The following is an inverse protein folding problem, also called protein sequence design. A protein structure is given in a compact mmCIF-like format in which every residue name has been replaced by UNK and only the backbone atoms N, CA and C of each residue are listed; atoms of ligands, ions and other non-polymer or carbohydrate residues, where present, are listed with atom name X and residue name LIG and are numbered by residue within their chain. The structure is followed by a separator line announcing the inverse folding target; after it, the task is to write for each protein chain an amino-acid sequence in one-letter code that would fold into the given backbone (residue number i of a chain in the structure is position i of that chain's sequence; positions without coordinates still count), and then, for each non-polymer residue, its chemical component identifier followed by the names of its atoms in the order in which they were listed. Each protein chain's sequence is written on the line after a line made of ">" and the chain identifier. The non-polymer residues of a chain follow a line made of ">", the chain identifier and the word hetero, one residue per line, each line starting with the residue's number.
data_IF_370043399843
#
_entry.id   IF_370043399843
#
_cell.length_a   1.000
_cell.length_b   1.000
_cell.length_c   1.000
_cell.angle_alpha   90.00
_cell.angle_beta   90.00
_cell.angle_gamma   90.00
#
_symmetry.space_group_name_H-M   'P 1'
#
loop_
_entity.id
_entity.type
_entity.pdbx_description
1 polymer ?
#
# COMPACT_ATOMS: atom_id res chain seq x y z
N UNK A 1 -0.97 -74.52 26.63
CA UNK A 1 -1.58 -73.20 27.20
C UNK A 1 -2.84 -72.89 26.78
N UNK A 2 -3.64 -73.24 26.80
CA UNK A 2 -5.34 -72.93 25.97
C UNK A 2 -6.22 -71.89 27.03
N UNK A 3 -6.58 -70.37 26.37
CA UNK A 3 -7.95 -70.18 27.18
C UNK A 3 -8.79 -69.52 26.21
N UNK A 4 -9.53 -70.16 25.74
CA UNK A 4 -11.32 -70.53 25.13
C UNK A 4 -12.40 -69.38 25.95
N UNK A 5 -12.48 -68.44 25.16
CA UNK A 5 -14.52 -68.27 25.23
C UNK A 5 -15.10 -67.59 26.78
N UNK A 6 -15.22 -66.67 26.38
CA UNK A 6 -17.06 -66.75 25.96
C UNK A 6 -17.76 -65.15 26.39
N UNK A 7 -18.48 -64.79 24.92
CA UNK A 7 -19.90 -64.10 25.31
C UNK A 7 -20.49 -62.82 26.37
N UNK A 8 -20.70 -61.86 25.49
CA UNK A 8 -21.72 -61.71 24.34
C UNK A 8 -22.54 -60.23 24.55
N UNK A 9 -22.62 -59.28 23.70
CA UNK A 9 -23.88 -58.87 22.99
C UNK A 9 -24.36 -58.17 22.13
N UNK A 10 -25.42 -58.04 21.43
CA UNK A 10 -25.71 -57.49 20.18
C UNK A 10 -26.05 -55.45 19.96
N UNK A 11 -26.42 -55.69 19.04
CA UNK A 11 -26.60 -54.05 18.50
C UNK A 11 -26.34 -53.21 18.78
N UNK A 12 -25.70 -52.13 18.44
CA UNK A 12 -26.49 -50.83 17.57
C UNK A 12 -25.43 -49.69 17.30
N UNK A 13 -25.53 -49.44 15.52
CA UNK A 13 -24.66 -48.41 15.10
C UNK A 13 -24.86 -47.00 15.65
N UNK A 14 -23.89 -47.05 16.27
CA UNK A 14 -23.36 -45.52 16.86
C UNK A 14 -22.08 -44.87 16.34
N UNK A 15 -22.10 -43.84 15.30
CA UNK A 15 -20.98 -42.94 15.20
C UNK A 15 -20.81 -42.34 16.28
N UNK A 16 -19.56 -42.43 16.47
CA UNK A 16 -18.52 -41.84 17.37
C UNK A 16 -17.54 -41.71 16.57
N UNK A 17 -17.11 -39.85 16.10
CA UNK A 17 -16.40 -39.38 16.00
C UNK A 17 -15.26 -39.18 16.69
N UNK A 18 -14.31 -40.51 16.59
CA UNK A 18 -12.51 -40.05 17.32
C UNK A 18 -12.06 -39.11 16.45
N UNK A 19 -12.50 -37.89 16.91
CA UNK A 19 -10.84 -37.09 16.72
C UNK A 19 -9.80 -37.36 17.28
N UNK A 20 -9.66 -38.08 16.01
CA UNK A 20 -7.94 -38.26 16.65
C UNK A 20 -6.56 -37.06 15.74
N UNK A 21 -6.57 -36.24 17.04
CA UNK A 21 -5.95 -35.12 16.48
C UNK A 21 -4.39 -35.69 16.15
N UNK A 22 -4.47 -35.12 15.20
CA UNK A 22 -3.10 -35.87 14.44
C UNK A 22 -2.48 -35.23 14.84
N UNK A 23 -1.23 -35.61 15.67
CA UNK A 23 -0.04 -34.60 16.27
C UNK A 23 0.88 -34.18 15.36
N UNK A 24 1.31 -33.62 14.21
CA UNK A 24 2.33 -32.89 13.38
C UNK A 24 3.67 -33.04 14.42
N UNK A 25 4.55 -34.01 13.92
CA UNK A 25 5.59 -33.52 14.25
C UNK A 25 6.22 -33.11 15.96
N UNK A 26 6.80 -33.89 16.93
CA UNK A 26 7.59 -33.76 17.60
C UNK A 26 8.90 -32.93 17.50
N UNK A 27 8.96 -32.04 18.07
CA UNK A 27 10.19 -30.93 17.93
C UNK A 27 11.32 -31.37 18.32
N UNK A 28 12.58 -31.86 17.88
CA UNK A 28 13.34 -32.33 18.87
C UNK A 28 14.47 -31.46 18.25
N UNK A 29 15.34 -30.81 19.80
CA UNK A 29 15.97 -29.35 19.57
C UNK A 29 17.70 -29.89 18.96
N UNK A 30 17.62 -31.16 19.28
CA UNK A 30 19.55 -31.96 18.94
C UNK A 30 19.60 -32.10 17.65
N UNK A 31 18.39 -32.08 16.32
CA UNK A 31 18.80 -32.14 15.03
C UNK A 31 19.42 -31.61 14.33
N UNK A 32 20.63 -32.06 13.60
CA UNK A 32 21.90 -30.99 12.63
C UNK A 32 21.46 -31.14 11.24
N UNK A 33 20.18 -31.76 10.59
CA UNK A 33 19.71 -31.87 9.55
C UNK A 33 18.61 -30.31 9.13
N UNK A 34 18.63 -29.51 7.86
CA UNK A 34 17.98 -29.08 7.36
C UNK A 34 16.41 -29.54 7.37
N UNK A 35 15.50 -28.89 8.08
CA UNK A 35 13.69 -29.32 8.18
C UNK A 35 13.48 -30.27 7.08
N UNK A 36 13.09 -31.70 7.51
CA UNK A 36 12.10 -32.90 7.08
C UNK A 36 11.26 -32.54 6.55
N UNK A 37 10.68 -30.99 6.57
CA UNK A 37 9.72 -30.81 5.87
C UNK A 37 9.91 -29.00 5.91
N UNK A 38 9.49 -28.78 4.49
CA UNK A 38 9.36 -27.60 4.17
C UNK A 38 8.03 -27.06 3.42
N UNK A 39 7.16 -26.23 3.63
CA UNK A 39 5.96 -25.53 2.58
C UNK A 39 6.59 -24.81 2.48
N UNK A 40 7.33 -25.01 0.83
CA UNK A 40 7.48 -24.25 -0.47
C UNK A 40 6.47 -24.59 -1.20
N UNK A 41 5.60 -23.48 -1.27
CA UNK A 41 4.47 -23.01 -2.35
C UNK A 41 2.79 -23.90 -1.84
N UNK A 42 2.68 -23.09 -0.94
CA UNK A 42 0.91 -22.99 -0.55
C UNK A 42 0.50 -22.40 -1.87
N UNK A 43 0.06 -23.45 -2.22
CA UNK A 43 -1.15 -23.74 -3.37
C UNK A 43 -2.39 -24.52 -2.81
N UNK A 44 -3.23 -23.42 -2.26
CA UNK A 44 -4.56 -24.08 -1.85
C UNK A 44 -5.33 -24.09 -2.89
N UNK A 45 -5.48 -25.53 -2.75
CA UNK A 45 -6.28 -26.50 -3.82
C UNK A 45 -8.07 -26.43 -3.20
N UNK A 46 -8.13 -25.21 -3.80
CA UNK A 46 -10.07 -24.92 -3.51
C UNK A 46 -10.62 -25.24 -4.65
N UNK A 47 -11.72 -26.47 -4.88
CA UNK A 47 -12.38 -27.15 -5.67
C UNK A 47 -13.37 -26.22 -6.45
N UNK A 48 -12.62 -25.16 -7.20
CA UNK A 48 -13.04 -24.89 -8.95
C UNK A 48 -12.89 -26.33 -9.26
N UNK A 49 -13.83 -26.79 -10.11
CA UNK A 49 -13.62 -28.52 -10.73
C UNK A 49 -13.65 -27.89 -12.15
N UNK A 50 -12.71 -27.53 -12.57
CA UNK A 50 -12.13 -27.05 -14.26
C UNK A 50 -11.01 -27.48 -14.53
N UNK A 51 -10.12 -27.51 -15.85
CA UNK A 51 -9.12 -27.74 -15.80
C UNK A 51 -8.23 -26.03 -15.49
N UNK A 52 -8.86 -25.58 -15.34
CA UNK A 52 -8.51 -23.76 -15.42
C UNK A 52 -8.87 -23.24 -14.47
N UNK A 53 -7.82 -22.62 -13.89
CA UNK A 53 -8.33 -21.69 -12.84
C UNK A 53 -8.64 -19.90 -13.13
N UNK A 54 -8.97 -18.89 -12.83
CA UNK A 54 -9.06 -17.62 -12.91
C UNK A 54 -8.81 -16.84 -11.25
N UNK A 55 -8.25 -15.97 -11.60
CA UNK A 55 -8.32 -14.90 -9.58
C UNK A 55 -8.22 -13.94 -10.31
N UNK A 56 -8.54 -12.43 -9.94
CA UNK A 56 -8.55 -11.12 -9.75
C UNK A 56 -8.00 -10.72 -8.27
N UNK A 57 -6.63 -9.87 -8.66
CA UNK A 57 -5.96 -9.81 -7.29
C UNK A 57 -5.43 -11.04 -6.25
N UNK A 58 -5.31 -12.23 -6.52
CA UNK A 58 -5.28 -13.36 -6.38
C UNK A 58 -6.14 -13.75 -5.45
N UNK A 59 -7.80 -13.38 -5.70
CA UNK A 59 -9.11 -13.70 -5.18
C UNK A 59 -9.34 -14.79 -6.36
N UNK A 60 -9.98 -16.05 -5.99
CA UNK A 60 -9.92 -17.18 -7.30
C UNK A 60 -11.46 -16.38 -7.86
N UNK A 61 -11.84 -16.79 -9.15
CA UNK A 61 -13.28 -16.24 -9.40
C UNK A 61 -13.54 -17.21 -10.44
N UNK A 62 -14.95 -17.83 -10.31
CA UNK A 62 -15.48 -18.88 -11.79
C UNK A 62 -16.70 -18.04 -11.98
N UNK A 63 -17.23 -18.79 -13.16
CA UNK A 63 -17.84 -18.11 -14.03
C UNK A 63 -19.58 -17.54 -13.24
N UNK A 64 -19.85 -16.41 -13.16
CA UNK A 64 -21.30 -15.99 -12.37
C UNK A 64 -20.46 -14.55 -11.51
N UNK A 65 -19.08 -15.27 -11.31
CA UNK A 65 -18.68 -14.17 -9.97
C UNK A 65 -18.48 -12.60 -10.51
N UNK A 66 -18.57 -11.74 -9.72
CA UNK A 66 -18.70 -10.19 -9.67
C UNK A 66 -17.23 -9.78 -9.50
N UNK A 67 -16.65 -8.63 -10.15
CA UNK A 67 -15.53 -7.90 -9.83
C UNK A 67 -15.85 -6.21 -9.58
N UNK A 68 -15.82 -5.13 -9.09
CA UNK A 68 -16.49 -4.39 -9.17
C UNK A 68 -15.44 -2.92 -8.85
N UNK A 69 -15.24 -2.58 -9.98
CA UNK A 69 -14.01 -1.45 -9.77
C UNK A 69 -14.05 -0.33 -9.05
N UNK A 70 -15.20 -0.28 -8.21
CA UNK A 70 -15.93 1.12 -7.23
C UNK A 70 -16.03 2.09 -7.92
N UNK A 71 -16.45 3.46 -7.34
CA UNK A 71 -16.43 4.51 -7.81
C UNK A 71 -15.21 5.31 -8.30
N UNK A 72 -15.22 5.83 -9.67
CA UNK A 72 -14.02 6.26 -10.45
C UNK A 72 -14.87 7.79 -10.85
N UNK A 73 -14.17 8.80 -10.97
CA UNK A 73 -14.28 10.04 -11.44
C UNK A 73 -14.45 9.55 -13.24
N UNK A 74 -15.35 10.41 -13.43
CA UNK A 74 -15.40 10.79 -15.32
C UNK A 74 -14.62 11.28 -15.68
N UNK A 75 -13.84 9.96 -16.52
CA UNK A 75 -12.63 10.37 -17.64
C UNK A 75 -11.27 10.10 -16.78
N UNK A 76 -11.31 9.34 -15.65
CA UNK A 76 -10.04 9.47 -14.70
C UNK A 76 -10.14 7.14 -15.04
N UNK A 77 -8.82 6.88 -14.41
CA UNK A 77 -8.12 5.46 -14.60
C UNK A 77 -8.77 4.82 -13.25
N UNK A 78 -9.22 3.49 -12.98
CA UNK A 78 -9.12 2.54 -11.39
C UNK A 78 -7.64 2.02 -11.02
N UNK A 79 -7.12 1.70 -10.41
CA UNK A 79 -6.05 0.94 -10.05
C UNK A 79 -5.89 -0.16 -11.19
N UNK A 80 -5.41 -0.46 -11.55
CA UNK A 80 -5.16 -1.60 -12.37
C UNK A 80 -5.05 -2.80 -11.52
N UNK A 81 -6.11 -4.00 -11.98
CA UNK A 81 -6.47 -5.23 -11.82
C UNK A 81 -5.68 -6.09 -12.01
N UNK A 82 -5.05 -7.44 -11.43
CA UNK A 82 -4.16 -8.19 -12.21
C UNK A 82 -4.87 -10.05 -12.32
N UNK A 83 -5.20 -10.09 -13.15
CA UNK A 83 -6.27 -11.29 -13.93
C UNK A 83 -4.86 -12.14 -13.67
N UNK A 84 -4.77 -13.34 -13.11
CA UNK A 84 -4.09 -14.57 -13.25
C UNK A 84 -5.00 -15.96 -14.15
N UNK A 85 -4.48 -16.82 -15.32
CA UNK A 85 -5.03 -17.88 -15.65
C UNK A 85 -4.34 -18.85 -15.57
N UNK A 86 -4.42 -20.22 -14.46
CA UNK A 86 -4.32 -21.15 -14.09
C UNK A 86 -4.48 -22.11 -15.55
N UNK A 87 -3.24 -23.06 -15.83
CA UNK A 87 -3.54 -24.04 -16.48
C UNK A 87 -3.65 -25.47 -15.02
N UNK A 88 -4.85 -26.18 -15.08
CA UNK A 88 -4.42 -27.18 -14.49
C UNK A 88 -5.01 -28.60 -15.25
N UNK A 89 -4.93 -28.17 -16.59
CA UNK A 89 -5.81 -29.20 -17.31
C UNK A 89 -5.31 -30.83 -17.74
N UNK A 90 -3.96 -30.84 -16.90
CA UNK A 90 -3.00 -32.41 -17.07
C UNK A 90 -2.37 -32.28 -18.40
N UNK A 91 -3.11 -31.01 -19.48
CA UNK A 91 -2.24 -30.93 -20.64
C UNK A 91 -1.70 -29.30 -21.01
N UNK A 92 -0.56 -28.88 -21.73
CA UNK A 92 -0.92 -27.65 -22.87
C UNK A 92 -2.18 -27.19 -22.96
N UNK A 93 -2.32 -25.83 -22.73
CA UNK A 93 -2.97 -25.01 -23.68
C UNK A 93 -2.27 -24.15 -24.64
N UNK A 94 -2.75 -24.21 -25.94
CA UNK A 94 -2.71 -23.12 -26.32
C UNK A 94 -3.54 -22.02 -26.70
N UNK A 95 -3.16 -20.78 -26.44
CA UNK A 95 -3.97 -19.42 -26.30
C UNK A 95 -3.58 -18.79 -27.79
N UNK A 96 -4.81 -18.75 -28.52
CA UNK A 96 -5.20 -17.93 -29.78
C UNK A 96 -5.48 -16.70 -29.25
N UNK A 97 -4.09 -15.80 -30.26
CA UNK A 97 -4.00 -14.40 -29.99
C UNK A 97 -5.00 -13.98 -30.38
N UNK A 98 -6.63 -13.86 -30.86
CA UNK A 98 -7.43 -13.60 -30.71
C UNK A 98 -8.97 -14.87 -29.61
N UNK A 99 -9.36 -13.86 -29.01
CA UNK A 99 -10.65 -13.97 -28.45
C UNK A 99 -10.44 -15.10 -26.92
N UNK A 100 -9.25 -14.74 -26.60
CA UNK A 100 -8.88 -16.02 -25.20
C UNK A 100 -9.49 -14.79 -23.63
N UNK A 101 -9.64 -13.86 -24.06
CA UNK A 101 -9.88 -12.79 -23.10
C UNK A 101 -10.95 -11.33 -23.65
N UNK A 102 -12.16 -11.30 -23.57
CA UNK A 102 -12.96 -10.83 -24.19
C UNK A 102 -13.86 -9.73 -23.32
N UNK A 103 -14.08 -8.38 -23.74
CA UNK A 103 -14.78 -7.86 -22.87
C UNK A 103 -15.86 -7.82 -24.05
N UNK A 104 -17.79 -7.81 -23.38
CA UNK A 104 -18.33 -7.42 -24.33
C UNK A 104 -19.51 -7.17 -23.01
N UNK A 105 -20.86 -6.72 -23.48
CA UNK A 105 -22.07 -6.09 -22.56
C UNK A 105 -22.10 -5.00 -22.85
N UNK A 106 -23.10 -3.81 -21.96
CA UNK A 106 -23.14 -2.78 -22.45
C UNK A 106 -22.46 -1.29 -22.23
N UNK A 107 -21.32 -2.10 -21.38
CA UNK A 107 -20.18 -0.82 -21.42
C UNK A 107 -18.63 -1.41 -21.16
N UNK A 108 -18.41 -2.62 -22.68
CA UNK A 108 -17.50 -3.22 -22.38
C UNK A 108 -16.54 -1.70 -23.14
N UNK A 109 -16.54 -1.15 -23.55
CA UNK A 109 -15.10 -0.27 -23.84
C UNK A 109 -14.65 0.80 -22.42
N UNK A 110 -15.27 1.07 -21.23
CA UNK A 110 -14.89 1.25 -20.18
C UNK A 110 -13.86 0.38 -19.30
N UNK A 111 -14.13 -0.67 -19.82
CA UNK A 111 -13.13 -1.97 -19.33
C UNK A 111 -12.16 -2.35 -20.10
N UNK A 112 -10.90 -1.82 -19.67
CA UNK A 112 -9.08 -1.89 -20.50
C UNK A 112 -8.45 -2.84 -20.31
N UNK A 113 -8.79 -3.98 -20.96
CA UNK A 113 -7.49 -5.19 -20.90
C UNK A 113 -5.74 -4.04 -21.09
N UNK A 114 -5.04 -4.44 -20.24
CA UNK A 114 -3.73 -3.65 -20.68
C UNK A 114 -2.69 -4.64 -21.69
N UNK A 115 -3.05 -5.94 -21.95
CA UNK A 115 -2.57 -6.74 -22.82
C UNK A 115 -4.09 -7.99 -23.34
N UNK A 116 -3.56 -8.66 -24.29
CA UNK A 116 -3.95 -10.08 -24.60
C UNK A 116 -2.96 -11.09 -24.07
N UNK A 117 -3.06 -11.51 -23.61
CA UNK A 117 -2.46 -13.10 -22.85
C UNK A 117 -1.98 -14.10 -24.59
N UNK A 118 -1.27 -14.42 -25.14
CA UNK A 118 -0.53 -14.92 -25.77
C UNK A 118 0.52 -16.15 -25.85
N UNK A 119 0.53 -17.88 -26.94
CA UNK A 119 1.21 -18.16 -26.39
C UNK A 119 0.75 -19.70 -25.90
N UNK A 120 1.50 -20.46 -25.10
CA UNK A 120 1.37 -21.73 -24.66
C UNK A 120 1.30 -21.69 -22.90
N UNK A 121 0.50 -21.83 -22.38
CA UNK A 121 0.55 -22.16 -20.65
C UNK A 121 0.68 -24.03 -20.64
N UNK A 122 1.87 -24.11 -19.81
CA UNK A 122 2.15 -25.54 -19.66
C UNK A 122 1.53 -25.66 -18.53
N UNK A 123 1.42 -26.89 -18.05
CA UNK A 123 0.33 -27.46 -17.70
C UNK A 123 0.84 -27.38 -15.66
N UNK A 124 0.19 -26.79 -14.90
CA UNK A 124 1.00 -26.28 -13.79
C UNK A 124 1.69 -25.08 -13.80
N UNK A 125 1.35 -24.30 -14.80
CA UNK A 125 1.33 -22.80 -15.67
C UNK A 125 0.71 -21.64 -15.17
N UNK A 126 1.34 -20.24 -15.32
CA UNK A 126 -0.05 -19.61 -15.18
C UNK A 126 0.53 -18.18 -15.99
N UNK A 127 -0.50 -17.52 -16.67
CA UNK A 127 -0.05 -16.21 -17.48
C UNK A 127 -1.20 -15.28 -16.87
N UNK A 128 -0.63 -13.87 -16.91
CA UNK A 128 -1.07 -12.50 -16.16
C UNK A 128 -1.44 -11.58 -17.30
N UNK A 129 -2.56 -10.45 -16.88
CA UNK A 129 -2.72 -9.34 -17.85
C UNK A 129 -2.96 -8.45 -16.80
N UNK A 130 -3.33 -7.06 -17.09
CA UNK A 130 -3.79 -5.94 -15.64
C UNK A 130 -5.21 -5.74 -16.88
N UNK A 131 -6.16 -5.23 -16.04
CA UNK A 131 -7.55 -4.86 -16.28
C UNK A 131 -7.74 -3.56 -15.63
N UNK A 132 -8.35 -2.55 -16.31
CA UNK A 132 -9.32 -1.34 -14.96
C UNK A 132 -10.18 -0.60 -15.48
N UNK A 133 -10.74 -0.35 -15.34
CA UNK A 133 -12.01 0.64 -15.33
C UNK A 133 -11.77 2.21 -15.48
N UNK A 134 -12.39 2.75 -16.76
CA UNK A 134 -12.29 4.12 -17.04
C UNK A 134 -13.74 4.44 -17.62
N UNK A 135 -14.78 5.72 -17.70
CA UNK A 135 -15.84 6.03 -17.89
C UNK A 135 -15.74 7.49 -18.54
N UNK A 136 -15.99 8.35 -19.13
CA UNK A 136 -16.44 9.41 -19.37
C UNK A 136 -18.15 9.96 -19.12
N UNK A 137 -19.07 8.45 -18.78
CA UNK A 137 -20.63 8.92 -19.00
C UNK A 137 -20.39 7.82 -17.62
N UNK A 138 -21.34 9.14 -16.95
CA UNK A 138 -22.16 8.98 -15.30
C UNK A 138 -22.84 8.02 -14.71
N UNK A 139 -22.60 7.36 -14.15
CA UNK A 139 -23.20 6.15 -13.19
C UNK A 139 -22.88 4.44 -13.37
N UNK A 140 -23.14 3.51 -12.77
CA UNK A 140 -23.25 2.35 -12.88
C UNK A 140 -22.60 1.81 -14.30
N UNK A 141 -21.79 1.56 -14.43
CA UNK A 141 -21.10 0.45 -16.02
C UNK A 141 -20.48 -1.09 -15.77
N UNK A 142 -21.17 -1.50 -16.33
CA UNK A 142 -21.31 -2.82 -16.35
C UNK A 142 -20.91 -3.79 -17.79
N UNK A 143 -19.81 -4.63 -17.64
CA UNK A 143 -19.56 -5.37 -18.69
C UNK A 143 -19.38 -7.11 -18.31
N UNK A 144 -18.72 -7.68 -18.86
CA UNK A 144 -19.04 -9.28 -19.02
C UNK A 144 -16.93 -9.29 -19.38
N UNK A 145 -16.43 -9.48 -18.82
CA UNK A 145 -14.84 -10.57 -19.65
C UNK A 145 -15.53 -11.65 -19.37
N UNK A 146 -14.67 -12.45 -20.23
CA UNK A 146 -15.09 -13.61 -20.53
C UNK A 146 -13.42 -14.67 -21.22
N UNK A 147 -13.49 -15.50 -20.42
CA UNK A 147 -12.35 -16.13 -20.58
C UNK A 147 -12.60 -17.25 -21.41
N UNK A 148 -12.04 -17.44 -22.97
CA UNK A 148 -12.17 -18.48 -24.19
C UNK A 148 -11.14 -19.47 -23.93
N UNK A 149 -10.55 -20.64 -22.71
CA UNK A 149 -9.68 -20.90 -22.72
C UNK A 149 -9.64 -22.36 -24.10
N UNK A 150 -10.05 -22.10 -24.83
CA UNK A 150 -9.88 -22.97 -25.97
C UNK A 150 -11.45 -23.84 -26.79
N UNK A 151 -11.37 -24.31 -27.73
CA UNK A 151 -12.67 -24.26 -28.92
C UNK A 151 -13.50 -25.49 -27.78
N UNK A 152 -13.38 -26.39 -26.98
CA UNK A 152 -13.55 -27.66 -26.71
C UNK A 152 -14.39 -27.45 -24.62
N UNK A 153 -13.90 -26.08 -24.43
CA UNK A 153 -13.94 -25.92 -22.99
C UNK A 153 -15.07 -24.50 -22.55
N UNK A 154 -15.51 -25.11 -21.93
CA UNK A 154 -16.71 -23.90 -21.37
C UNK A 154 -16.14 -22.26 -21.01
N UNK A 155 -16.61 -21.55 -21.55
CA UNK A 155 -16.33 -20.04 -20.81
C UNK A 155 -16.45 -19.71 -19.75
N UNK A 156 -15.66 -19.02 -19.05
CA UNK A 156 -15.89 -18.77 -17.80
C UNK A 156 -16.54 -16.90 -18.18
N UNK A 157 -17.25 -16.56 -17.54
CA UNK A 157 -17.66 -15.52 -17.61
C UNK A 157 -17.78 -14.40 -16.16
N UNK A 158 -17.54 -13.23 -15.95
CA UNK A 158 -17.03 -13.10 -14.79
C UNK A 158 -17.57 -11.14 -15.16
N UNK A 159 -18.86 -10.86 -14.37
CA UNK A 159 -19.34 -9.97 -14.42
C UNK A 159 -18.57 -8.97 -13.29
N UNK A 160 -18.28 -7.68 -14.74
CA UNK A 160 -17.11 -6.18 -14.31
C UNK A 160 -17.97 -4.99 -14.08
N UNK A 161 -17.94 -4.39 -12.67
CA UNK A 161 -18.79 -3.21 -12.42
C UNK A 161 -17.69 -2.29 -12.20
N UNK A 162 -17.85 -0.95 -12.73
CA UNK A 162 -17.47 0.04 -11.71
C UNK A 162 -18.26 1.42 -11.92
N UNK A 163 -18.00 2.32 -10.99
CA UNK A 163 -19.57 3.19 -10.88
C UNK A 163 -18.32 4.63 -11.49
N UNK A 164 -19.29 5.23 -12.96
CA UNK A 164 -18.71 6.79 -13.36
C UNK A 164 -19.17 7.79 -12.54
N UNK A 165 -18.54 8.32 -11.58
CA UNK A 165 -19.13 9.44 -10.70
C UNK A 165 -18.68 10.88 -11.44
N UNK A 166 -19.94 11.02 -11.35
CA UNK A 166 -19.99 13.01 -11.97
C UNK A 166 -18.83 13.94 -11.00
N UNK A 167 -18.33 14.84 -11.65
CA UNK A 167 -18.34 15.75 -11.08
C UNK A 167 -19.20 16.57 -10.69
N UNK A 168 -19.62 16.84 -9.93
CA UNK A 168 -21.00 17.49 -8.75
C UNK A 168 -20.90 19.47 -9.35
N UNK A 169 -21.80 19.40 -10.35
CA UNK A 169 -21.82 20.47 -10.82
C UNK A 169 -21.94 21.57 -10.14
N UNK A 170 -20.75 22.78 -10.48
CA UNK A 170 -20.76 23.78 -9.80
C UNK A 170 -19.00 23.68 -9.13
N UNK A 171 -18.77 22.87 -8.80
CA UNK A 171 -17.25 22.82 -8.71
C UNK A 171 -16.20 23.10 -8.98
N UNK A 172 -15.00 23.92 -9.15
CA UNK A 172 -14.22 23.79 -10.25
C UNK A 172 -13.54 22.43 -9.92
N UNK A 173 -12.46 21.82 -10.93
CA UNK A 173 -11.62 21.06 -10.29
C UNK A 173 -10.71 21.24 -9.43
N UNK A 174 -10.60 22.33 -9.26
CA UNK A 174 -9.94 22.72 -8.08
C UNK A 174 -9.94 22.68 -6.60
N UNK A 175 -11.65 22.23 -6.46
CA UNK A 175 -12.54 22.40 -5.23
C UNK A 175 -12.96 21.08 -4.69
N UNK A 176 -12.58 19.79 -5.15
CA UNK A 176 -13.05 18.46 -5.06
C UNK A 176 -11.74 17.64 -3.99
N UNK A 177 -10.45 18.22 -3.92
CA UNK A 177 -9.87 17.18 -3.54
C UNK A 177 -9.93 17.91 -1.70
N UNK A 178 -10.81 18.71 -1.65
CA UNK A 178 -11.42 18.84 -0.14
C UNK A 178 -12.64 17.69 0.35
N UNK A 179 -12.86 16.62 -0.82
CA UNK A 179 -13.67 15.65 -0.39
C UNK A 179 -13.13 14.22 0.56
N UNK A 180 -11.46 14.23 -0.16
CA UNK A 180 -10.62 12.87 0.33
C UNK A 180 -9.84 13.61 1.26
N UNK A 181 -10.40 13.67 2.67
CA UNK A 181 -10.13 14.09 3.87
C UNK A 181 -9.06 12.79 4.52
N UNK A 182 -7.92 13.19 5.06
CA UNK A 182 -7.32 11.94 5.71
C UNK A 182 -8.05 12.43 6.85
N UNK A 183 -8.33 11.62 7.48
CA UNK A 183 -8.91 12.33 8.84
C UNK A 183 -7.98 12.12 9.66
N UNK A 184 -7.82 12.65 10.70
CA UNK A 184 -6.99 12.38 12.05
C UNK A 184 -7.36 12.18 13.17
N UNK A 185 -7.12 10.78 13.31
CA UNK A 185 -7.63 10.07 14.35
C UNK A 185 -7.08 10.25 16.10
N UNK A 186 -5.72 11.12 15.89
CA UNK A 186 -5.56 11.26 17.27
C UNK A 186 -6.48 12.24 17.58
N UNK A 187 -7.44 12.80 17.23
CA UNK A 187 -8.77 13.48 18.16
C UNK A 187 -8.32 15.03 17.76
N UNK A 188 -7.04 15.32 17.57
CA UNK A 188 -6.81 16.96 17.19
C UNK A 188 -7.44 17.85 15.84
N UNK A 189 -7.87 16.61 15.17
CA UNK A 189 -8.70 17.81 14.07
C UNK A 189 -7.71 18.31 13.09
N UNK A 190 -6.36 17.04 13.00
CA UNK A 190 -5.38 17.96 11.79
C UNK A 190 -6.02 17.01 10.81
N UNK A 191 -7.21 17.49 10.32
CA UNK A 191 -7.53 16.66 8.77
C UNK A 191 -6.79 17.07 7.61
N UNK A 192 -6.19 16.10 7.35
CA UNK A 192 -5.55 16.67 5.61
C UNK A 192 -6.36 16.52 4.32
N UNK A 193 -5.94 17.27 3.36
CA UNK A 193 -6.94 17.36 2.16
C UNK A 193 -5.57 16.95 1.17
N UNK A 194 -6.36 15.78 0.18
CA UNK A 194 -5.27 16.13 -0.94
C UNK A 194 -5.09 17.04 -1.79
N UNK A 195 -4.31 17.55 -2.46
CA UNK A 195 -3.95 18.45 -3.69
C UNK A 195 -2.84 17.88 -4.78
N UNK A 196 -3.64 18.39 -5.58
CA UNK A 196 -2.52 18.52 -7.33
C UNK A 196 -3.98 17.33 -7.94
N UNK A 197 -3.29 16.73 -8.76
CA UNK A 197 -4.14 15.88 -9.59
C UNK A 197 -3.85 14.07 -8.96
N UNK A 198 -4.45 13.92 -7.72
CA UNK A 198 -4.83 12.41 -7.19
C UNK A 198 -5.63 12.04 -7.81
N UNK A 199 -4.78 10.90 -8.94
CA UNK A 199 -5.08 9.64 -9.86
C UNK A 199 -4.09 8.49 -8.98
N UNK A 200 -3.50 8.69 -7.46
CA UNK A 200 -3.42 7.30 -7.12
C UNK A 200 -4.17 6.18 -6.38
N UNK A 201 -3.64 4.93 -6.42
CA UNK A 201 -4.63 4.39 -6.28
C UNK A 201 -4.47 4.37 -4.30
N UNK A 202 -5.29 3.87 -3.70
CA UNK A 202 -5.29 3.46 -2.46
C UNK A 202 -4.47 1.53 -2.80
N UNK A 203 -3.40 1.41 -1.94
CA UNK A 203 -2.80 0.19 -1.71
C UNK A 203 -3.20 -0.30 -0.68
N UNK A 204 -2.55 -1.52 -0.55
CA UNK A 204 -2.48 -2.46 0.53
C UNK A 204 -1.56 -1.95 1.27
N UNK A 205 -1.60 -1.05 2.77
CA UNK A 205 -0.57 -1.14 3.61
C UNK A 205 -0.18 -1.82 4.52
N UNK A 206 0.23 -1.41 5.69
CA UNK A 206 0.72 -2.86 6.86
C UNK A 206 -0.13 -2.72 7.43
N UNK A 207 -1.17 -1.56 7.71
CA UNK A 207 -2.25 -1.57 7.81
C UNK A 207 -3.97 -1.37 7.46
N UNK A 208 -4.35 -2.49 6.82
CA UNK A 208 -5.33 -1.95 6.16
C UNK A 208 -5.28 -1.46 4.75
N UNK A 209 -5.49 0.17 4.49
CA UNK A 209 -4.72 1.10 3.28
C UNK A 209 -4.26 1.92 3.20
N UNK A 210 -3.22 1.99 2.54
CA UNK A 210 -2.02 2.87 2.68
C UNK A 210 -2.30 3.65 1.33
N UNK A 211 -1.77 4.88 1.09
CA UNK A 211 -1.75 6.08 0.01
C UNK A 211 -0.43 5.73 -0.93
N UNK A 212 -0.71 5.66 -2.03
CA UNK A 212 0.55 6.06 -2.98
C UNK A 212 -0.07 7.25 -3.30
N UNK A 213 1.35 7.50 -4.15
CA UNK A 213 1.76 9.08 -4.67
C UNK A 213 2.74 8.83 -5.40
N UNK A 214 2.42 9.96 -6.51
CA UNK A 214 3.72 10.46 -7.47
C UNK A 214 3.56 9.17 -8.66
N UNK A 215 2.72 8.90 -8.86
CA UNK A 215 2.43 7.35 -9.58
C UNK A 215 2.74 7.59 -11.82
N UNK A 216 3.23 6.47 -12.24
CA UNK A 216 3.22 6.73 -13.43
C UNK A 216 4.80 7.34 -13.78
N UNK A 217 5.04 7.05 -15.07
CA UNK A 217 6.22 7.59 -16.21
C UNK A 217 6.34 9.32 -16.20
N UNK A 218 5.50 9.90 -15.01
CA UNK A 218 5.34 11.60 -14.96
C UNK A 218 4.74 11.70 -13.73
N UNK A 219 5.73 11.22 -12.40
CA UNK A 219 4.92 11.91 -11.19
C UNK A 219 4.29 13.11 -11.40
N UNK A 220 2.77 13.04 -11.18
CA UNK A 220 1.89 14.53 -11.09
C UNK A 220 1.98 15.25 -9.93
N UNK A 221 2.01 16.16 -9.72
CA UNK A 221 2.36 16.88 -8.14
C UNK A 221 0.60 16.28 -7.47
N UNK A 222 0.73 15.45 -6.38
CA UNK A 222 0.10 15.04 -5.42
C UNK A 222 0.57 14.86 -4.31
N UNK A 223 -0.20 15.75 -3.19
CA UNK A 223 0.18 15.51 -2.02
C UNK A 223 -0.84 16.00 -0.72
N UNK A 224 -0.45 15.68 0.39
CA UNK A 224 -1.67 16.22 1.17
C UNK A 224 -1.13 17.32 1.90
N UNK A 225 -2.02 18.46 1.89
CA UNK A 225 -2.33 19.52 2.73
C UNK A 225 -2.97 19.46 3.73
N UNK A 226 -2.41 19.81 4.86
CA UNK A 226 -3.15 19.79 6.28
C UNK A 226 -3.58 21.12 6.72
N UNK A 227 -4.19 21.87 6.25
CA UNK A 227 -4.56 22.96 7.20
C UNK A 227 -4.35 23.42 8.15
N UNK A 228 -4.21 24.82 8.37
CA UNK A 228 -3.91 25.71 9.92
C UNK A 228 -5.59 25.49 9.99
N UNK A 229 -6.34 24.77 10.07
CA UNK A 229 -7.74 24.94 10.43
C UNK A 229 -8.17 25.54 11.85
N UNK A 230 -7.21 25.04 12.54
CA UNK A 230 -7.44 25.40 14.30
C UNK A 230 -5.77 26.09 14.35
N UNK A 231 -6.46 27.36 15.63
CA UNK A 231 -4.74 27.90 15.85
C UNK A 231 -3.71 27.43 16.52
N UNK A 232 -3.78 25.98 16.68
CA UNK A 232 -2.60 25.66 17.09
C UNK A 232 -2.29 24.52 16.40
N UNK A 233 -2.83 23.87 15.01
CA UNK A 233 -2.77 22.77 14.37
C UNK A 233 -1.28 23.07 13.71
N UNK A 234 -0.38 21.87 13.94
CA UNK A 234 0.86 21.98 13.59
C UNK A 234 1.80 23.12 13.78
N UNK A 235 1.77 24.41 14.70
CA UNK A 235 2.36 24.88 15.31
C UNK A 235 3.65 24.90 15.62
N UNK A 236 4.77 24.42 15.48
CA UNK A 236 5.96 23.89 16.15
C UNK A 236 6.64 24.98 15.84
N UNK A 237 7.59 25.13 17.23
CA UNK A 237 9.06 25.83 17.34
C UNK A 237 10.03 24.82 17.46
N UNK A 238 10.80 25.03 16.29
CA UNK A 238 12.10 24.14 16.87
C UNK A 238 12.78 24.45 18.07
N UNK A 239 12.16 24.88 19.18
CA UNK A 239 12.75 25.12 20.51
C UNK A 239 12.06 23.64 20.82
N UNK A 240 11.19 23.25 20.45
CA UNK A 240 10.70 21.95 21.22
C UNK A 240 10.68 20.43 20.44
N UNK A 241 10.61 19.42 20.72
CA UNK A 241 10.87 18.32 20.55
C UNK A 241 9.67 17.73 19.49
N UNK A 242 10.46 16.84 18.78
CA UNK A 242 9.46 16.32 17.49
C UNK A 242 9.45 14.77 17.66
N UNK A 243 8.88 14.01 17.18
CA UNK A 243 9.09 13.08 16.26
C UNK A 243 7.85 12.41 15.70
N UNK A 244 8.62 12.06 14.38
CA UNK A 244 7.58 12.03 13.23
C UNK A 244 8.20 10.09 12.88
N UNK A 245 6.93 9.28 12.92
CA UNK A 245 7.41 7.98 12.14
C UNK A 245 6.35 7.18 10.83
N UNK A 246 6.71 6.47 9.98
CA UNK A 246 5.76 6.01 9.40
C UNK A 246 6.25 4.83 8.36
N UNK A 247 5.42 4.19 8.14
CA UNK A 247 5.98 3.07 7.01
C UNK A 247 5.95 3.61 5.85
N UNK A 248 6.73 3.10 4.90
CA UNK A 248 7.07 3.69 3.26
C UNK A 248 7.54 2.45 2.28
N UNK A 249 7.22 3.03 1.18
CA UNK A 249 7.82 2.01 0.35
C UNK A 249 8.30 3.10 -0.99
N UNK A 250 9.27 3.34 -0.76
CA UNK A 250 10.16 4.37 -1.89
C UNK A 250 10.70 3.61 -3.14
N UNK A 251 10.08 4.61 -4.29
CA UNK A 251 10.56 3.75 -5.27
C UNK A 251 11.78 4.50 -6.75
N UNK A 252 12.00 5.58 -5.58
CA UNK A 252 12.82 6.67 -6.59
C UNK A 252 13.86 6.46 -5.63
N UNK A 253 15.49 6.84 -6.05
CA UNK A 253 16.28 7.28 -5.88
C UNK A 253 16.74 8.73 -5.41
N UNK A 254 15.76 9.81 -5.77
CA UNK A 254 16.02 10.89 -5.42
C UNK A 254 14.93 10.72 -3.58
N UNK A 255 15.59 12.05 -3.08
CA UNK A 255 14.85 12.08 -1.60
C UNK A 255 13.54 12.46 -2.31
N UNK A 256 12.73 12.47 -1.53
CA UNK A 256 10.66 12.64 -1.65
C UNK A 256 10.46 13.01 -0.20
N UNK A 257 9.85 14.06 0.41
CA UNK A 257 9.38 14.73 1.10
C UNK A 257 8.46 13.25 1.61
N UNK A 258 7.94 13.23 3.19
CA UNK A 258 6.96 12.25 3.41
C UNK A 258 6.56 13.32 4.44
N UNK A 259 6.88 14.51 5.29
CA UNK A 259 6.22 15.25 6.16
C UNK A 259 7.34 16.47 5.77
N UNK A 260 6.45 17.58 5.73
CA UNK A 260 7.11 18.99 5.59
C UNK A 260 6.35 19.92 6.25
N UNK A 261 7.09 20.75 7.29
CA UNK A 261 6.55 21.63 8.31
C UNK A 261 7.71 22.81 7.75
N UNK A 262 7.32 23.81 6.49
CA UNK A 262 7.97 25.24 6.38
C UNK A 262 7.26 26.27 6.22
N UNK A 263 7.18 27.86 5.77
CA UNK A 263 6.99 28.76 5.59
C UNK A 263 7.52 29.19 4.23
N UNK A 264 6.82 29.56 3.70
CA UNK A 264 6.55 29.99 2.50
C UNK A 264 7.68 31.67 2.08
N UNK A 265 8.62 32.06 1.83
CA UNK A 265 8.89 33.07 1.34
C UNK A 265 9.17 34.44 1.95
N UNK A 266 8.61 34.43 3.13
CA UNK A 266 8.90 35.75 3.42
C UNK A 266 9.86 35.95 4.32
N UNK A 267 9.93 37.40 4.89
CA UNK A 267 11.42 38.07 5.14
C UNK A 267 12.14 37.32 6.13
N UNK A 268 11.92 35.82 6.92
CA UNK A 268 12.66 35.40 7.65
C UNK A 268 12.06 34.34 8.09
N UNK A 269 11.71 33.03 6.76
CA UNK A 269 10.46 31.72 6.20
C UNK A 269 12.40 30.83 7.21
N UNK A 270 11.47 30.37 8.62
CA UNK A 270 12.65 28.55 9.26
C UNK A 270 11.87 27.67 8.56
N UNK A 271 12.68 26.74 7.43
CA UNK A 271 11.70 25.57 7.36
C UNK A 271 12.25 24.49 9.03
N UNK A 272 11.22 24.32 9.28
CA UNK A 272 11.16 23.59 10.54
C UNK A 272 11.71 22.17 10.30
N UNK A 273 10.68 21.34 9.79
CA UNK A 273 11.32 20.33 9.18
C UNK A 273 10.79 19.47 8.02
N UNK A 274 11.95 19.40 7.19
CA UNK A 274 11.57 18.63 5.98
C UNK A 274 12.07 16.83 6.56
N UNK A 275 11.17 16.16 6.71
CA UNK A 275 11.47 14.39 6.46
C UNK A 275 11.09 13.75 5.30
N UNK A 276 12.75 13.18 4.73
CA UNK A 276 12.94 12.79 3.16
C UNK A 276 13.10 11.86 3.34
N UNK A 277 12.76 10.90 2.34
CA UNK A 277 12.96 9.48 2.10
C UNK A 277 13.53 9.01 0.70
N UNK A 278 14.32 8.38 0.31
CA UNK A 278 14.34 7.44 -0.95
C UNK A 278 15.03 6.16 -1.23
N UNK A 279 14.44 5.27 -2.05
CA UNK A 279 15.19 3.52 -1.64
C UNK A 279 16.91 3.75 -1.59
N UNK A 280 17.21 5.18 -1.35
CA UNK A 280 18.97 5.10 -0.97
C UNK A 280 19.08 5.79 0.42
N UNK A 281 18.19 6.00 1.41
CA UNK A 281 18.76 6.69 2.33
C UNK A 281 17.43 7.73 2.66
N UNK A 282 17.26 7.92 4.09
CA UNK A 282 16.67 8.82 4.88
C UNK A 282 17.34 10.57 5.07
N UNK A 283 16.58 11.56 5.62
CA UNK A 283 16.68 12.82 5.49
C UNK A 283 16.34 13.86 6.30
N UNK A 284 16.74 14.38 7.48
CA UNK A 284 15.85 15.50 8.08
C UNK A 284 16.92 17.00 7.61
N UNK A 285 16.12 17.38 7.21
CA UNK A 285 16.46 18.81 6.09
C UNK A 285 15.62 20.43 6.99
N UNK A 286 16.38 21.20 7.32
CA UNK A 286 16.02 22.47 8.04
C UNK A 286 17.03 23.33 6.83
N UNK A 287 16.47 24.61 7.48
CA UNK A 287 16.65 25.54 6.32
C UNK A 287 16.37 27.19 7.76
N UNK A 288 17.40 27.82 7.49
CA UNK A 288 17.41 29.32 7.58
C UNK A 288 17.46 30.44 6.58
N UNK A 289 16.33 30.57 6.22
CA UNK A 289 17.25 31.93 4.67
C UNK A 289 18.13 32.78 5.17
N UNK A 290 19.22 33.33 4.40
CA UNK A 290 20.17 33.96 4.13
C UNK A 290 21.21 33.54 5.51
N UNK A 291 20.77 32.31 6.32
CA UNK A 291 21.66 32.42 7.19
C UNK A 291 22.46 30.58 7.16
N UNK A 292 21.52 29.53 7.11
CA UNK A 292 22.30 27.81 7.29
C UNK A 292 21.04 27.27 6.99
N UNK A 293 21.53 26.28 6.01
CA UNK A 293 21.08 25.01 5.92
C UNK A 293 21.80 23.82 6.20
N UNK A 294 20.71 22.93 6.81
CA UNK A 294 21.65 21.60 7.46
C UNK A 294 20.54 20.35 7.16
N UNK A 295 21.22 19.45 6.97
CA UNK A 295 20.41 18.26 6.92
C UNK A 295 21.27 16.98 7.76
N UNK A 296 20.55 16.16 8.48
CA UNK A 296 21.01 15.00 8.64
C UNK A 296 20.48 13.94 8.12
N UNK A 297 21.89 13.23 7.27
CA UNK A 297 21.48 12.48 5.60
C UNK A 297 21.73 10.85 6.39
N UNK A 298 21.33 9.97 6.36
CA UNK A 298 21.69 8.62 6.24
C UNK A 298 21.33 7.98 4.46
N UNK A 299 23.12 7.92 4.33
CA UNK A 299 22.57 6.61 2.69
C UNK A 299 22.94 5.66 3.07
N UNK A 300 22.03 4.60 2.64
CA UNK A 300 21.72 2.90 2.87
C UNK A 300 20.73 2.74 1.72
N UNK A 301 20.99 1.28 1.58
CA UNK A 301 19.58 0.96 0.64
C UNK A 301 18.47 0.67 1.53
N UNK A 302 17.41 1.46 0.99
CA UNK A 302 16.12 0.64 1.73
C UNK A 302 15.35 -0.12 0.42
N UNK A 303 15.14 -1.55 0.30
CA UNK A 303 14.82 -2.34 -0.94
C UNK A 303 13.26 -2.38 -0.49
N UNK A 304 12.71 -3.06 -1.87
CA UNK A 304 11.27 -3.01 -2.24
C UNK A 304 10.67 -3.84 -1.01
N UNK A 305 9.83 -3.29 -0.96
CA UNK A 305 8.59 -4.04 0.81
C UNK A 305 8.32 -2.66 1.62
N UNK A 306 7.83 -2.94 1.97
CA UNK A 306 7.24 -1.75 3.57
C UNK A 306 8.66 -1.85 5.00
N UNK A 307 8.76 -1.03 5.01
CA UNK A 307 9.86 -0.18 5.83
C UNK A 307 9.29 0.61 6.54
N UNK A 308 10.25 0.72 8.28
CA UNK A 308 9.49 1.81 9.08
C UNK A 308 10.22 3.04 9.15
N UNK A 309 10.31 3.83 8.81
CA UNK A 309 11.12 5.44 8.93
C UNK A 309 10.81 6.30 10.31
N UNK A 310 11.50 6.89 10.80
CA UNK A 310 11.37 7.51 12.04
C UNK A 310 12.57 8.58 12.09
N UNK A 311 12.22 10.00 12.10
CA UNK A 311 13.20 10.90 12.81
C UNK A 311 12.69 11.68 14.09
N UNK A 312 13.73 11.78 15.06
CA UNK A 312 13.46 12.10 16.14
C UNK A 312 14.44 13.16 16.28
N UNK A 313 13.72 14.50 16.40
CA UNK A 313 14.35 15.53 17.43
C UNK A 313 14.01 16.42 18.52
N UNK A 314 15.08 16.22 18.97
CA UNK A 314 15.24 17.08 20.98
C UNK A 314 16.00 18.21 20.57
N UNK A 315 15.61 19.23 20.65
CA UNK A 315 16.63 20.54 21.38
C UNK A 315 17.41 20.55 22.69
N UNK A 316 16.88 20.32 23.66
CA UNK A 316 17.67 19.39 24.31
C UNK A 316 18.63 18.34 24.74
N UNK A 317 18.60 18.03 23.41
CA UNK A 317 19.94 16.18 23.48
C UNK A 317 20.90 16.86 22.58
N UNK A 318 21.89 16.61 23.00
CA UNK A 318 23.29 16.25 21.94
C UNK A 318 24.15 14.65 21.55
N UNK A 319 23.46 14.72 20.30
CA UNK A 319 23.06 14.97 19.14
C UNK A 319 21.72 14.78 19.33
N UNK A 320 21.22 16.76 18.61
CA UNK A 320 19.94 16.60 19.15
C UNK A 320 18.84 16.02 17.95
N UNK A 321 19.48 15.15 17.05
CA UNK A 321 18.39 14.62 15.78
C UNK A 321 18.86 12.74 15.53
N UNK A 322 17.93 12.13 15.57
CA UNK A 322 17.66 10.54 15.08
C UNK A 322 17.37 10.35 14.14
N UNK A 323 18.24 9.66 13.33
CA UNK A 323 17.51 9.03 12.42
C UNK A 323 16.96 7.51 12.50
N UNK A 324 15.86 6.62 12.49
CA UNK A 324 15.69 5.06 12.50
C UNK A 324 15.07 4.38 11.21
N UNK A 325 15.87 3.23 10.89
CA UNK A 325 15.13 2.20 10.24
C UNK A 325 14.63 0.74 10.57
N UNK A 326 13.97 0.80 10.33
CA UNK A 326 13.23 -0.61 10.75
C UNK A 326 13.34 -0.75 12.23
N UNK A 327 12.98 0.45 13.00
CA UNK A 327 13.32 0.78 14.28
C UNK A 327 14.75 0.76 15.13
N UNK A 328 15.43 0.67 14.13
CA UNK A 328 17.14 0.32 14.25
C UNK A 328 17.48 2.19 14.33
N UNK A 329 18.60 2.85 14.85
CA UNK A 329 19.27 3.89 14.77
C UNK A 329 20.54 3.83 13.98
N UNK A 330 20.13 4.63 12.62
CA UNK A 330 21.33 4.66 11.68
C UNK A 330 22.15 5.84 11.37
N UNK A 331 21.30 7.08 12.01
CA UNK A 331 22.17 8.06 11.89
C UNK A 331 22.10 8.99 12.61
N UNK A 332 23.36 9.77 13.60
CA UNK A 332 22.52 11.23 14.45
C UNK A 332 23.74 11.71 13.87
N UNK A 333 22.83 13.19 14.37
CA UNK A 333 23.59 14.66 14.20
C UNK A 333 22.71 15.58 14.34
N UNK A 334 23.59 16.78 14.00
CA UNK A 334 22.84 18.27 14.65
C UNK A 334 22.27 19.06 13.92
N UNK A 335 21.08 19.70 13.72
CA UNK A 335 20.37 20.92 13.06
C UNK A 335 20.56 21.84 14.49
N UNK A 336 20.95 22.49 13.38
CA UNK A 336 21.01 24.12 14.89
C UNK A 336 20.07 25.30 14.16
N UNK A 337 19.76 25.04 12.69
CA UNK A 337 18.97 25.58 11.54
C UNK A 337 17.29 25.44 12.64
N UNK A 338 17.35 24.67 12.83
CA UNK A 338 15.55 24.29 13.57
C UNK A 338 15.89 25.11 14.86
N UNK A 339 16.77 24.71 15.70
CA UNK A 339 16.44 25.68 17.12
C UNK A 339 16.31 26.81 17.14
N UNK A 340 16.46 27.89 16.70
CA UNK A 340 15.78 29.24 16.26
C UNK A 340 14.66 29.47 15.72
N UNK A 341 14.09 28.31 15.40
CA UNK A 341 12.96 28.05 14.36
C UNK A 341 11.73 28.75 14.67
N UNK A 342 11.36 29.70 14.73
CA UNK A 342 9.62 30.24 15.69
C UNK A 342 8.28 29.45 14.87
N UNK A 343 7.57 28.92 16.31
CA UNK A 343 6.05 28.86 15.13
C UNK A 343 5.84 29.67 14.06
N UNK A 344 5.04 28.63 13.52
CA UNK A 344 4.09 29.49 12.26
C UNK A 344 3.06 28.30 12.14
N UNK A 345 1.95 29.14 11.09
CA UNK A 345 0.98 28.50 10.50
C UNK A 345 0.41 28.40 9.58
N UNK A 346 1.91 28.28 8.60
CA UNK A 346 1.66 27.64 7.67
C UNK A 346 1.23 26.09 7.66
N UNK A 347 0.42 25.83 6.39
CA UNK A 347 -0.46 24.54 6.22
C UNK A 347 1.23 23.51 6.70
N UNK A 348 0.89 22.04 7.19
CA UNK A 348 1.97 20.98 6.90
C UNK A 348 1.50 20.62 5.59
N UNK A 349 2.82 19.96 5.18
CA UNK A 349 2.62 18.83 3.89
C UNK A 349 2.99 17.53 4.00
N UNK A 350 1.78 16.46 3.53
CA UNK A 350 2.73 15.13 3.01
C UNK A 350 2.79 14.93 1.97
N UNK A 351 3.93 14.23 1.38
CA UNK A 351 4.52 14.23 -0.30
C UNK A 351 5.06 14.84 -0.88
N UNK A 352 5.14 16.01 -0.37
CA UNK A 352 6.01 17.69 -1.11
C UNK A 352 6.59 18.08 -0.02
N UNK A 353 7.61 18.93 -0.45
CA UNK A 353 8.75 19.77 -0.14
C UNK A 353 7.39 21.28 -0.17
N UNK A 354 7.09 21.93 0.48
CA UNK A 354 6.83 23.23 0.16
C UNK A 354 7.38 24.16 -1.22
N UNK A 355 8.58 24.39 -0.65
CA UNK A 355 9.65 25.10 -1.11
C UNK A 355 9.61 24.83 -2.62
N UNK A 356 10.35 23.30 -2.68
CA UNK A 356 10.49 23.37 -4.16
C UNK A 356 9.51 22.00 -4.70
N UNK A 357 9.11 22.66 -5.31
CA UNK A 357 7.98 21.74 -6.29
C UNK A 357 8.39 20.54 -6.89
N UNK A 358 10.06 20.34 -7.01
CA UNK A 358 10.79 19.19 -7.40
C UNK A 358 10.58 18.04 -6.57
N UNK A 359 11.10 18.44 -5.16
CA UNK A 359 11.19 17.54 -4.09
C UNK A 359 9.80 16.64 -3.76
N UNK A 360 9.42 16.24 -4.63
CA UNK A 360 8.22 15.11 -4.28
C UNK A 360 8.49 13.51 -3.89
N UNK A 361 7.40 13.00 -2.81
CA UNK A 361 7.71 11.77 -2.83
C UNK A 361 7.27 10.61 -3.53
N UNK A 362 7.31 9.43 -3.82
CA UNK A 362 7.77 8.92 -5.02
C UNK A 362 7.09 7.66 -4.26
N UNK A 363 6.41 7.16 -4.22
CA UNK A 363 6.04 5.55 -3.30
C UNK A 363 5.05 5.50 -2.27
N UNK A 364 4.61 4.45 -1.72
CA UNK A 364 3.27 4.35 -0.73
C UNK A 364 3.80 4.88 1.11
N UNK A 365 2.94 5.27 1.64
CA UNK A 365 2.95 5.72 2.72
C UNK A 365 1.97 5.38 3.47
N UNK A 366 1.87 4.62 4.76
CA UNK A 366 1.61 4.37 5.80
C UNK A 366 1.46 4.71 7.13
N UNK A 367 0.33 4.73 7.84
CA UNK A 367 0.60 4.89 9.32
C UNK A 367 1.18 5.94 9.60
N UNK A 368 1.45 7.27 9.19
CA UNK A 368 2.18 8.35 9.03
C UNK A 368 1.64 9.05 10.59
N UNK A 369 2.72 9.12 11.61
CA UNK A 369 2.21 9.72 13.06
C UNK A 369 3.37 10.70 13.16
N UNK A 370 2.94 11.45 13.84
CA UNK A 370 3.37 13.31 14.57
C UNK A 370 3.09 13.17 15.88
N UNK A 371 4.71 13.18 16.70
CA UNK A 371 4.14 13.22 17.86
C UNK A 371 5.13 14.51 18.55
N UNK A 372 4.51 15.36 19.10
CA UNK A 372 4.66 16.88 19.30
C UNK A 372 3.97 17.25 20.61
N UNK A 373 4.52 18.01 21.54
CA UNK A 373 6.27 18.57 21.70
C UNK A 373 7.00 16.98 21.60
N UNK A 374 7.08 15.75 21.59
CA UNK A 374 7.69 14.65 21.84
C UNK A 374 9.02 13.98 20.96
N UNK A 375 9.70 13.96 21.97
CA UNK A 375 11.02 12.77 21.79
C UNK A 375 10.81 11.44 21.73
N UNK A 376 10.67 10.65 21.30
CA UNK A 376 10.33 8.96 21.52
C UNK A 376 11.47 8.91 21.61
N UNK A 377 11.52 7.87 22.85
CA UNK A 377 12.65 6.83 22.53
C UNK A 377 13.20 5.88 21.85
N UNK A 378 14.26 5.66 21.89
CA UNK A 378 14.58 4.17 20.91
C UNK A 378 13.57 2.91 21.24
N UNK A 379 13.15 2.89 22.75
CA UNK A 379 12.06 1.43 22.81
C UNK A 379 10.91 1.89 22.24
N UNK A 380 10.37 3.24 22.28
CA UNK A 380 9.16 3.99 21.86
C UNK A 380 9.25 3.55 20.27
N UNK A 381 9.76 4.03 19.56
CA UNK A 381 10.17 3.48 17.99
C UNK A 381 10.60 2.11 17.77
N UNK A 382 11.13 1.46 18.90
CA UNK A 382 10.86 -0.24 18.54
C UNK A 382 9.32 -0.59 18.43
N UNK A 383 8.82 -0.41 19.92
CA UNK A 383 7.53 -0.66 19.85
C UNK A 383 6.41 -0.37 18.23
N UNK A 384 6.90 0.46 17.89
CA UNK A 384 5.53 1.02 17.39
C UNK A 384 6.22 0.41 16.01
N UNK A 385 7.49 0.36 15.49
CA UNK A 385 7.64 -0.64 14.61
C UNK A 385 7.05 -2.19 14.33
N UNK A 386 7.03 -2.60 15.92
CA UNK A 386 6.68 -4.33 16.22
C UNK A 386 5.64 -4.16 16.06
N UNK A 387 4.79 -2.90 16.10
CA UNK A 387 3.32 -3.40 16.39
C UNK A 387 2.70 -3.07 14.51
N UNK A 388 3.54 -3.53 13.92
CA UNK A 388 2.72 -3.97 12.84
C UNK A 388 1.60 -4.53 12.40
#
# INVERSE_FOLDING_TARGET
>A
MKLKIANGIRHSSRFLSVLLTVTFCQYNPESTSAPEFSLIGLSRVISGSGPIGISINQTDVTSGSSYDFQSVLSGFKSPNATITVTNSSGSSIDISSTNFLTLSGANASDFILTGSPNGTIANGSSITTGIYFTSSSLGVRTAILTLQPGESLSPISINLQGTAVGNPSGMSLFSQFESLAFLDSSGRGNQGFVTGNFGSPFVTGVRGNAIRLGYGAFPTFEYISIPDSIPQNFHFSGTQAISITAWVQPDTGNFGTIFDKSQDNDANPNVIFDFSVSNSGLRLGSWQETALSEAVTWTGSIPAGWHHVACVYDPASNPNSILYLDGISVQTGNIVSTTTAPANSAAANIGRFRRDATQLFVGAIDELRIYYPVALSASQIQTIYNSR
#
